data_IF_370441614650
#
_entry.id   IF_370441614650
#
_cell.length_a   1.000
_cell.length_b   1.000
_cell.length_c   1.000
_cell.angle_alpha   90.00
_cell.angle_beta   90.00
_cell.angle_gamma   90.00
#
_symmetry.space_group_name_H-M   'P 1'
#
loop_
_entity.id
_entity.type
_entity.pdbx_description
1 polymer ?
#
# COMPACT_ATOMS: atom_id res chain seq x y z
N UNK A 1 -15.88 4.65 -11.01
CA UNK A 1 -15.08 4.28 -10.38
C UNK A 1 -13.69 4.00 -11.14
N UNK A 2 -13.52 3.27 -11.71
CA UNK A 2 -12.78 2.91 -12.92
C UNK A 2 -11.88 4.35 -13.37
N UNK A 3 -12.80 4.92 -13.80
CA UNK A 3 -12.39 6.55 -14.51
C UNK A 3 -11.35 7.00 -13.36
N UNK A 4 -11.71 7.29 -12.09
CA UNK A 4 -11.17 7.61 -10.98
C UNK A 4 -10.11 7.25 -10.69
N UNK A 5 -9.79 5.60 -10.97
CA UNK A 5 -8.73 4.72 -10.77
C UNK A 5 -7.79 4.96 -12.03
N UNK A 6 -8.03 4.85 -13.12
CA UNK A 6 -7.14 5.22 -14.15
C UNK A 6 -6.80 6.87 -14.16
N UNK A 7 -7.32 7.92 -13.78
CA UNK A 7 -6.95 9.06 -13.63
C UNK A 7 -6.11 9.61 -12.10
N UNK A 8 -6.13 8.62 -11.33
CA UNK A 8 -5.29 8.52 -10.22
C UNK A 8 -3.44 8.03 -10.35
N UNK A 9 -4.16 6.48 -11.24
CA UNK A 9 -3.28 5.87 -11.59
C UNK A 9 -2.03 6.90 -12.46
N UNK A 10 -2.63 7.82 -13.44
CA UNK A 10 -1.81 8.25 -14.31
C UNK A 10 -0.90 9.46 -13.41
N UNK A 11 -1.99 10.06 -12.52
CA UNK A 11 -0.99 11.29 -11.41
C UNK A 11 -0.34 10.44 -10.89
N UNK A 12 -0.43 9.24 -10.47
CA UNK A 12 0.38 8.58 -9.26
C UNK A 12 2.24 8.16 -10.32
N UNK A 13 1.81 7.56 -11.60
CA UNK A 13 3.05 7.15 -12.46
C UNK A 13 3.27 8.48 -12.59
N UNK A 14 2.68 9.36 -13.34
CA UNK A 14 3.72 10.69 -14.38
C UNK A 14 3.59 11.98 -13.54
N UNK A 15 3.39 12.16 -12.67
CA UNK A 15 3.35 13.20 -11.73
C UNK A 15 4.48 13.56 -10.62
N UNK A 16 5.22 14.61 -10.27
CA UNK A 16 6.45 14.51 -9.63
C UNK A 16 6.09 14.34 -8.14
N UNK A 17 4.61 14.13 -7.93
CA UNK A 17 3.89 14.28 -6.60
C UNK A 17 3.86 12.94 -6.32
N UNK A 18 3.51 12.03 -7.17
CA UNK A 18 3.41 10.27 -7.02
C UNK A 18 4.55 9.84 -6.81
N UNK A 19 6.03 10.68 -7.02
CA UNK A 19 7.12 10.19 -6.85
C UNK A 19 7.69 10.72 -5.37
N UNK A 20 7.16 11.66 -5.22
CA UNK A 20 7.11 12.23 -3.15
C UNK A 20 6.24 11.46 -2.83
N UNK A 21 5.33 10.76 -2.89
CA UNK A 21 4.83 9.80 -1.92
C UNK A 21 5.34 8.50 -1.68
N UNK A 22 5.46 8.24 -3.07
CA UNK A 22 7.06 6.68 -2.91
C UNK A 22 7.92 7.17 -2.13
N UNK A 23 8.60 8.25 -2.29
CA UNK A 23 9.83 8.68 -1.59
C UNK A 23 9.20 8.83 -0.16
N UNK A 24 8.34 9.33 0.61
CA UNK A 24 8.16 9.91 1.81
C UNK A 24 7.44 9.00 2.57
N UNK A 25 7.11 8.22 1.71
CA UNK A 25 7.02 6.47 2.33
C UNK A 25 7.70 5.52 2.60
N UNK A 26 8.59 5.25 2.25
CA UNK A 26 9.67 4.70 1.95
C UNK A 26 10.89 5.40 3.03
N UNK A 27 11.48 6.68 3.50
CA UNK A 27 11.98 7.35 3.87
C UNK A 27 11.64 8.51 4.62
N UNK A 28 11.32 8.90 5.48
CA UNK A 28 10.74 10.44 5.88
C UNK A 28 12.28 11.24 5.74
N UNK A 29 13.12 10.66 6.74
CA UNK A 29 14.04 11.51 6.66
C UNK A 29 15.02 11.96 5.72
N UNK A 30 15.19 10.98 5.60
CA UNK A 30 15.73 10.74 3.91
C UNK A 30 15.37 11.70 2.60
N UNK A 31 13.90 11.47 2.42
CA UNK A 31 13.59 12.37 1.58
C UNK A 31 13.66 14.06 1.65
N UNK A 32 13.48 13.98 3.38
CA UNK A 32 13.57 15.90 3.45
C UNK A 32 15.19 16.01 2.99
N UNK A 33 16.32 15.52 3.63
CA UNK A 33 17.77 15.63 3.45
C UNK A 33 17.91 15.92 1.65
N UNK A 34 17.14 15.13 0.60
CA UNK A 34 17.10 15.05 -0.64
C UNK A 34 16.07 16.46 -0.93
N UNK A 35 15.78 17.08 -0.35
CA UNK A 35 15.04 17.97 -0.82
C UNK A 35 13.20 18.41 -0.86
N UNK A 36 12.46 16.89 -0.44
CA UNK A 36 11.46 16.64 -1.02
C UNK A 36 10.70 17.47 0.26
N UNK A 37 9.28 18.23 0.33
CA UNK A 37 8.86 18.88 0.70
C UNK A 37 7.48 18.07 2.27
N UNK A 38 8.42 17.14 2.72
CA UNK A 38 7.85 16.10 3.03
C UNK A 38 6.22 16.36 3.72
N UNK A 39 6.61 17.34 4.78
CA UNK A 39 5.29 17.64 5.59
C UNK A 39 4.17 18.15 4.75
N UNK A 40 4.25 18.91 3.48
CA UNK A 40 3.59 19.17 2.53
C UNK A 40 3.21 18.09 1.75
N UNK A 41 3.88 17.06 1.29
CA UNK A 41 3.54 16.02 0.50
C UNK A 41 2.33 15.03 1.57
N UNK A 42 2.76 14.98 2.87
CA UNK A 42 2.45 13.95 3.97
C UNK A 42 0.78 15.01 4.21
N UNK A 43 0.50 16.14 4.08
CA UNK A 43 -0.72 17.20 4.27
C UNK A 43 -1.60 16.93 3.07
N UNK A 44 -1.08 16.77 1.62
CA UNK A 44 -1.66 16.69 0.58
C UNK A 44 -2.32 15.36 0.79
N UNK A 45 -1.65 14.21 0.90
CA UNK A 45 -2.19 12.97 0.79
C UNK A 45 -3.39 12.72 2.05
N UNK A 46 -2.71 13.45 3.10
CA UNK A 46 -4.13 12.99 3.90
C UNK A 46 -5.81 13.64 3.00
N UNK A 47 -5.60 15.23 2.73
CA UNK A 47 -6.49 15.77 1.78
C UNK A 47 -7.11 15.22 1.03
N UNK A 48 -6.28 14.28 0.03
CA UNK A 48 -7.14 13.63 -1.17
C UNK A 48 -7.87 12.37 -0.49
N UNK A 49 -7.20 11.66 0.64
CA UNK A 49 -7.79 10.71 1.33
C UNK A 49 -9.32 11.31 1.41
N UNK A 50 -9.16 12.37 2.71
CA UNK A 50 -10.32 12.87 3.32
C UNK A 50 -11.34 13.25 2.06
N UNK A 51 -10.94 13.68 0.61
CA UNK A 51 -11.95 13.96 -0.04
C UNK A 51 -12.58 12.65 -0.88
N UNK A 52 -11.51 11.37 -0.88
CA UNK A 52 -12.34 10.07 -1.39
C UNK A 52 -13.02 9.55 -0.38
N UNK A 53 -12.70 9.61 0.58
CA UNK A 53 -14.00 9.46 1.75
C UNK A 53 -15.16 9.66 1.85
N UNK A 54 -14.98 11.03 1.37
CA UNK A 54 -16.00 12.05 1.33
C UNK A 54 -16.91 11.74 0.11
N UNK A 55 -16.31 11.50 -1.54
CA UNK A 55 -17.18 10.67 -2.63
C UNK A 55 -17.36 9.25 -2.21
N UNK A 56 -16.79 8.43 -1.52
CA UNK A 56 -17.63 7.31 -0.92
C UNK A 56 -18.74 7.57 -0.44
N UNK A 57 -18.58 7.95 0.84
CA UNK A 57 -19.85 8.18 1.50
C UNK A 57 -20.93 8.62 0.70
N UNK A 58 -20.78 9.57 -0.07
CA UNK A 58 -21.71 10.06 -0.75
C UNK A 58 -22.29 8.81 -1.98
N UNK A 59 -21.78 8.25 -2.21
CA UNK A 59 -22.09 7.01 -3.12
C UNK A 59 -22.57 5.56 -2.55
N UNK A 60 -22.20 6.14 -1.19
CA UNK A 60 -22.69 4.74 -0.21
C UNK A 60 -24.30 5.17 0.17
N UNK A 61 -24.35 6.70 0.93
CA UNK A 61 -25.45 7.05 1.38
C UNK A 61 -26.96 6.94 -0.23
N UNK A 62 -26.49 7.41 -1.45
CA UNK A 62 -26.92 7.26 -2.26
C UNK A 62 -27.22 5.97 -2.70
N UNK A 63 -26.72 4.71 -2.56
CA UNK A 63 -27.09 3.68 -3.07
C UNK A 63 -28.10 3.45 -2.02
N UNK A 64 -27.99 3.26 -0.60
CA UNK A 64 -29.09 2.46 0.42
C UNK A 64 -29.78 3.46 0.70
N UNK A 65 -30.16 4.70 0.33
CA UNK A 65 -30.65 6.12 0.85
C UNK A 65 -31.46 6.27 1.92
N UNK A 66 -31.26 4.92 2.91
CA UNK A 66 -31.16 5.38 4.49
C UNK A 66 -29.59 4.49 5.20
N UNK A 67 -29.07 5.97 5.75
CA UNK A 67 -28.12 5.44 6.31
C UNK A 67 -28.18 5.34 8.17
N UNK A 68 -27.88 4.08 8.80
CA UNK A 68 -27.51 4.45 10.43
C UNK A 68 -26.04 5.02 10.31
N UNK A 69 -26.55 5.35 12.26
CA UNK A 69 -25.34 6.23 12.42
C UNK A 69 -24.15 5.17 12.92
N UNK A 70 -24.36 3.71 12.39
CA UNK A 70 -23.36 2.32 13.09
C UNK A 70 -22.97 2.28 11.20
N UNK A 71 -23.18 2.51 10.36
CA UNK A 71 -23.16 2.19 9.03
C UNK A 71 -21.94 2.78 8.40
N UNK A 72 -20.94 1.54 7.64
CA UNK A 72 -19.42 2.36 7.76
C UNK A 72 -18.42 1.65 8.96
N UNK A 73 -18.90 1.44 10.13
CA UNK A 73 -18.66 0.36 11.09
C UNK A 73 -17.70 -0.72 10.41
N UNK A 74 -16.17 -0.45 10.46
CA UNK A 74 -15.52 -1.89 10.14
C UNK A 74 -14.76 -1.50 8.35
N UNK A 75 -15.30 -0.76 7.81
CA UNK A 75 -14.63 -0.82 6.34
C UNK A 75 -13.36 0.11 6.28
N UNK A 76 -12.78 0.76 7.41
CA UNK A 76 -11.71 1.02 7.53
C UNK A 76 -10.62 -0.15 7.66
N UNK A 77 -11.02 -0.96 8.53
CA UNK A 77 -9.97 -2.27 8.14
C UNK A 77 -9.95 -2.94 6.80
N UNK A 78 -11.44 -2.79 6.32
CA UNK A 78 -11.45 -3.74 5.09
C UNK A 78 -10.83 -2.85 3.92
N UNK A 79 -11.03 -1.63 3.90
CA UNK A 79 -10.06 -0.74 2.96
C UNK A 79 -8.22 -1.23 3.26
N UNK A 80 -7.92 -0.92 4.67
CA UNK A 80 -6.50 -1.45 4.35
C UNK A 80 -6.82 -2.96 4.53
N UNK A 81 -7.23 -3.77 4.63
CA UNK A 81 -6.92 -5.36 3.81
C UNK A 81 -6.67 -5.40 2.50
N UNK A 82 -7.86 -4.63 1.92
CA UNK A 82 -7.71 -4.35 0.25
C UNK A 82 -6.23 -4.01 -0.04
N UNK A 83 -6.17 -2.55 0.27
CA UNK A 83 -4.66 -2.11 -0.39
C UNK A 83 -3.60 -3.15 -0.08
N UNK A 84 -3.27 -3.64 0.93
CA UNK A 84 -2.29 -4.42 1.43
C UNK A 84 -2.25 -5.66 0.86
N UNK A 85 -3.94 -6.43 0.21
CA UNK A 85 -4.14 -7.55 -0.51
C UNK A 85 -3.48 -7.02 -1.85
N UNK A 86 -4.13 -5.95 -2.51
CA UNK A 86 -3.06 -5.05 -3.56
C UNK A 86 -1.96 -5.19 -3.75
N UNK A 87 -0.84 -5.18 -2.92
CA UNK A 87 0.42 -5.31 -3.07
C UNK A 87 0.96 -3.48 -2.46
N UNK A 88 0.18 -3.22 -1.77
CA UNK A 88 0.81 -1.54 -1.07
C UNK A 88 1.39 -2.20 0.07
N UNK A 89 2.67 -1.77 0.37
CA UNK A 89 3.39 -2.27 1.47
C UNK A 89 2.93 -1.00 2.59
N UNK A 90 2.69 -2.02 4.20
CA UNK A 90 2.38 -1.11 4.77
C UNK A 90 3.28 0.09 5.79
N UNK A 91 4.59 -0.77 5.25
CA UNK A 91 6.00 -0.17 5.87
C UNK A 91 6.20 1.30 4.55
N UNK A 92 5.57 1.59 3.91
CA UNK A 92 5.89 2.43 2.66
C UNK A 92 6.54 1.83 1.83
N UNK A 93 7.02 2.81 0.64
CA UNK A 93 7.93 2.80 0.06
C UNK A 93 7.24 2.28 -1.81
N UNK A 94 6.58 1.31 -1.11
CA UNK A 94 6.01 0.23 -2.26
C UNK A 94 4.43 0.21 -2.72
N UNK A 95 4.03 0.37 -3.47
CA UNK A 95 2.57 0.52 -4.07
C UNK A 95 2.16 0.76 -5.37
N UNK A 96 1.16 0.38 -6.00
CA UNK A 96 0.47 0.43 -6.79
C UNK A 96 -1.08 0.77 -6.73
N UNK A 97 -1.74 1.78 -7.58
CA UNK A 97 -2.87 1.69 -7.52
C UNK A 97 -4.18 1.66 -8.30
N UNK A 98 -3.58 0.64 -9.29
CA UNK A 98 -3.79 -0.47 -10.05
C UNK A 98 -4.09 -1.97 -9.30
N UNK A 99 -2.67 -2.39 -8.19
CA UNK A 99 -3.14 -3.13 -7.28
C UNK A 99 -3.83 -3.25 -6.32
N UNK A 100 -4.36 -1.82 -5.77
CA UNK A 100 -5.31 -1.95 -4.68
C UNK A 100 -6.52 -1.53 -5.47
N UNK A 101 -6.83 -1.56 -6.66
CA UNK A 101 -8.02 -1.42 -6.89
C UNK A 101 -8.28 -2.75 -7.05
N UNK A 102 -7.64 -3.74 -7.45
CA UNK A 102 -7.82 -5.31 -7.60
C UNK A 102 -8.41 -5.57 -6.44
N UNK A 103 -6.97 -5.16 -5.52
CA UNK A 103 -7.29 -5.95 -4.02
C UNK A 103 -9.01 -5.53 -3.31
N UNK A 104 -9.31 -4.19 -3.72
CA UNK A 104 -10.82 -3.81 -2.88
C UNK A 104 -11.77 -4.94 -4.43
N UNK A 105 -11.46 -5.43 -5.10
CA UNK A 105 -12.59 -5.86 -6.09
C UNK A 105 -12.84 -7.18 -5.12
N UNK A 106 -11.39 -7.63 -5.14
CA UNK A 106 -11.45 -9.27 -4.34
C UNK A 106 -11.99 -9.33 -3.15
N UNK A 107 -11.70 -8.21 -2.54
CA UNK A 107 -12.10 -8.04 -0.98
C UNK A 107 -13.46 -8.29 -0.59
N UNK A 108 -14.37 -7.00 -1.77
CA UNK A 108 -15.76 -6.94 -1.65
C UNK A 108 -16.20 -8.03 -2.56
N UNK A 109 -15.74 -9.30 -3.18
CA UNK A 109 -15.71 -10.14 -3.54
C UNK A 109 -15.94 -11.35 -2.57
N UNK A 110 -15.12 -11.50 -1.30
CA UNK A 110 -15.24 -12.22 -0.39
C UNK A 110 -16.25 -11.62 0.75
N UNK A 111 -16.58 -10.38 0.60
CA UNK A 111 -17.68 -10.34 1.71
C UNK A 111 -18.78 -10.44 0.96
N UNK A 112 -19.45 -10.81 -0.55
CA UNK A 112 -20.40 -11.17 -0.52
C UNK A 112 -20.71 -12.45 -0.85
N UNK A 113 -19.53 -13.27 -0.78
CA UNK A 113 -19.24 -14.83 -0.89
C UNK A 113 -19.87 -15.10 0.33
N UNK A 114 -19.55 -14.00 1.69
CA UNK A 114 -19.80 -14.62 2.62
C UNK A 114 -21.10 -14.80 3.48
N UNK A 115 -22.06 -13.45 2.71
CA UNK A 115 -23.28 -12.92 2.87
C UNK A 115 -24.01 -14.18 1.77
N UNK A 116 -23.82 -14.59 0.81
CA UNK A 116 -24.43 -15.64 0.27
C UNK A 116 -24.27 -16.70 0.95
N UNK A 117 -23.20 -17.30 1.64
CA UNK A 117 -23.35 -18.34 2.38
C UNK A 117 -23.99 -18.53 3.22
N UNK A 118 -24.98 -17.62 3.56
CA UNK A 118 -25.62 -17.24 4.72
C UNK A 118 -25.13 -16.87 6.35
N UNK A 119 -23.97 -16.33 6.19
CA UNK A 119 -23.01 -15.91 7.06
C UNK A 119 -23.32 -14.52 7.99
N UNK A 120 -23.54 -13.81 8.89
CA UNK A 120 -23.98 -13.04 9.54
C UNK A 120 -22.87 -11.98 9.16
N UNK A 121 -23.31 -10.51 9.30
CA UNK A 121 -22.25 -9.58 9.16
C UNK A 121 -21.14 -9.73 9.89
N UNK A 122 -21.68 -10.04 10.92
CA UNK A 122 -20.78 -9.91 12.63
C UNK A 122 -19.64 -10.70 12.11
N UNK A 123 -19.58 -11.83 11.24
CA UNK A 123 -18.47 -12.70 10.79
C UNK A 123 -17.62 -12.03 9.72
N UNK A 124 -18.36 -11.71 8.93
CA UNK A 124 -17.26 -10.51 8.09
C UNK A 124 -16.36 -9.62 8.53
N UNK A 125 -16.26 -8.90 9.83
CA UNK A 125 -15.44 -8.08 10.04
C UNK A 125 -14.12 -9.13 10.93
N UNK A 126 -14.72 -10.36 11.73
CA UNK A 126 -13.82 -11.45 12.10
C UNK A 126 -12.94 -11.69 10.77
N UNK A 127 -13.61 -12.31 9.78
CA UNK A 127 -12.96 -12.88 8.58
C UNK A 127 -11.57 -11.73 8.41
N UNK A 128 -12.16 -10.61 7.78
CA UNK A 128 -11.57 -9.60 7.46
C UNK A 128 -10.53 -9.39 8.37
N UNK A 129 -10.74 -9.33 9.76
CA UNK A 129 -9.48 -9.18 10.68
C UNK A 129 -8.25 -10.28 10.47
N UNK A 130 -8.59 -11.45 10.69
CA UNK A 130 -7.63 -12.78 10.28
C UNK A 130 -7.22 -12.64 9.07
N UNK A 131 -7.49 -12.14 7.84
CA UNK A 131 -7.05 -12.09 6.37
C UNK A 131 -5.87 -11.04 6.91
N UNK A 132 -6.70 -9.99 7.49
CA UNK A 132 -5.46 -8.78 7.25
C UNK A 132 -4.07 -9.19 8.13
N UNK A 133 -4.30 -10.15 9.50
CA UNK A 133 -2.92 -10.64 10.31
C UNK A 133 -2.42 -11.50 9.27
N UNK A 134 -2.93 -12.31 8.96
CA UNK A 134 -2.33 -12.68 7.41
C UNK A 134 -1.71 -12.68 6.66
N UNK A 135 -2.43 -11.67 5.66
CA UNK A 135 -1.68 -10.81 4.86
C UNK A 135 -0.37 -10.00 5.22
N UNK A 136 -0.48 -9.42 6.51
CA UNK A 136 0.43 -8.53 7.13
C UNK A 136 1.74 -9.30 7.25
N UNK A 137 1.52 -10.17 7.84
CA UNK A 137 2.58 -11.30 8.46
C UNK A 137 3.71 -11.36 6.82
N UNK A 138 2.55 -12.14 6.02
CA UNK A 138 3.38 -12.67 4.46
C UNK A 138 3.91 -11.58 3.96
N UNK A 139 3.57 -10.25 3.82
CA UNK A 139 4.13 -8.77 3.35
C UNK A 139 5.42 -8.46 4.43
N UNK A 140 5.41 -9.10 5.85
CA UNK A 140 6.61 -8.36 6.46
C UNK A 140 7.90 -9.59 6.17
N UNK A 141 7.12 -10.99 6.45
CA UNK A 141 8.52 -12.04 5.96
C UNK A 141 8.83 -12.11 4.30
N UNK A 142 8.03 -11.43 3.40
CA UNK A 142 8.38 -11.37 2.30
C UNK A 142 9.38 -10.35 2.10
N UNK A 143 9.01 -9.19 2.69
CA UNK A 143 9.86 -7.99 2.78
C UNK A 143 11.11 -8.56 3.41
N UNK A 144 11.33 -8.90 4.74
CA UNK A 144 12.64 -9.03 5.47
C UNK A 144 13.74 -10.11 4.78
N UNK A 145 12.83 -11.34 3.34
CA UNK A 145 13.87 -11.84 2.84
C UNK A 145 14.49 -11.13 1.42
N UNK A 146 13.71 -10.27 1.00
CA UNK A 146 13.81 -9.34 -0.02
C UNK A 146 15.23 -8.34 0.07
N UNK A 147 15.17 -8.14 1.69
CA UNK A 147 16.41 -7.13 2.26
C UNK A 147 17.28 -7.97 2.62
N UNK A 148 17.50 -9.28 2.93
CA UNK A 148 18.30 -9.92 2.94
C UNK A 148 19.37 -10.10 1.78
N UNK A 149 18.62 -10.57 0.65
CA UNK A 149 18.84 -10.99 -0.50
C UNK A 149 19.87 -9.53 -1.23
N UNK A 150 18.91 -8.14 -1.07
CA UNK A 150 20.00 -7.13 -0.97
C UNK A 150 21.03 -6.67 -0.49
N UNK A 151 21.48 -7.53 0.92
CA UNK A 151 22.36 -7.14 1.63
C UNK A 151 23.54 -8.34 1.25
N UNK A 152 22.58 -9.30 1.14
CA UNK A 152 23.96 -10.44 0.23
C UNK A 152 24.81 -9.94 -0.91
N UNK A 153 23.89 -9.75 -1.78
CA UNK A 153 24.34 -8.98 -3.13
C UNK A 153 25.22 -7.77 -2.66
N UNK A 154 25.09 -7.01 -2.25
CA UNK A 154 25.95 -5.91 -1.77
C UNK A 154 27.23 -6.20 -1.01
N UNK A 155 26.77 -7.46 -0.35
CA UNK A 155 28.54 -7.74 0.63
C UNK A 155 29.11 -8.52 -0.54
N UNK A 156 28.88 -9.17 -1.64
CA UNK A 156 29.66 -10.01 -2.76
C UNK A 156 29.83 -8.68 -3.72
N UNK A 157 29.45 -8.34 -4.25
CA UNK A 157 29.96 -7.21 -5.00
C UNK A 157 30.77 -6.16 -4.41
N UNK A 158 31.04 -6.22 -3.12
CA UNK A 158 32.53 -5.72 -2.36
C UNK A 158 33.16 -5.95 -1.87
N UNK A 159 33.04 -7.66 -1.95
CA UNK A 159 34.37 -8.79 -1.55
C UNK A 159 34.67 -8.59 -3.30
N UNK A 160 33.79 -8.77 -4.59
CA UNK A 160 34.60 -8.92 -5.59
C UNK A 160 35.37 -7.37 -5.97
N UNK A 161 34.90 -6.39 -5.95
CA UNK A 161 35.65 -5.28 -6.00
C UNK A 161 36.97 -5.45 -5.06
N UNK A 162 36.97 -5.64 -4.00
CA UNK A 162 38.20 -5.92 -2.87
C UNK A 162 39.25 -6.59 -3.43
N UNK A 163 39.00 -7.93 -4.35
CA UNK A 163 39.30 -8.57 -4.37
C UNK A 163 40.50 -8.76 -5.87
N UNK A 164 39.32 -7.46 -6.45
CA UNK A 164 40.52 -6.84 -7.96
C UNK A 164 41.23 -5.86 -7.58
N UNK A 165 41.09 -4.91 -6.89
CA UNK A 165 41.73 -3.88 -5.89
C UNK A 165 43.21 -5.31 -5.71
N UNK A 166 43.16 -6.19 -4.98
CA UNK A 166 44.48 -6.80 -4.37
C UNK A 166 45.26 -7.37 -5.46
N UNK A 167 44.67 -7.55 -6.32
CA UNK A 167 45.30 -8.35 -7.58
C UNK A 167 45.44 -7.25 -8.38
N UNK A 168 45.52 -6.02 -8.41
CA UNK A 168 46.29 -4.97 -9.34
C UNK A 168 47.57 -4.54 -8.31
N UNK A 169 47.40 -4.81 -7.24
CA UNK A 169 48.36 -4.35 -6.46
C UNK A 169 49.86 -5.43 -6.00
N UNK A 170 49.65 -6.48 -6.53
CA UNK A 170 50.44 -7.40 -6.81
C UNK A 170 51.00 -7.66 -8.08
N UNK A 171 50.58 -7.21 -9.06
CA UNK A 171 51.25 -7.01 -10.37
C UNK A 171 52.22 -6.07 -10.30
N UNK A 172 52.29 -4.50 -9.77
CA UNK A 172 53.65 -3.49 -9.51
C UNK A 172 54.49 -4.30 -8.54
#
# INVERSE_FOLDING_TARGET
VTVIVLIINVVETKTRQGKYFLAVGDNYDGAILVGIPAKRTKLIAYILCGIFAAISGIAFSSKYGQVTIIAGSGYEMSAIAACVLGGISLSGGLGNVIGAAIGAVIMSSISRLLVFLGFSSEYDNTITGILLITIVVLDSLLRQRNVENARRERLIARSCSKKEIRKGHSQE
#
